data_IF_023751369063
#
_entry.id   IF_023751369063
#
_cell.length_a   1.000
_cell.length_b   1.000
_cell.length_c   1.000
_cell.angle_alpha   90.00
_cell.angle_beta   90.00
_cell.angle_gamma   90.00
#
_symmetry.space_group_name_H-M   'P 1'
#
loop_
_entity.id
_entity.type
_entity.pdbx_description
1 polymer ?
#
# COMPACT_ATOMS: atom_id res chain seq x y z
N UNK A 1 25.98 41.08 -47.53
CA UNK A 1 26.28 40.51 -47.04
C UNK A 1 25.57 40.67 -45.23
N UNK A 2 24.57 41.22 -45.06
CA UNK A 2 23.98 41.64 -43.63
C UNK A 2 22.93 41.06 -43.73
N UNK A 3 21.97 40.21 -44.64
CA UNK A 3 20.87 39.96 -44.48
C UNK A 3 21.01 38.42 -43.94
N UNK A 4 21.98 37.72 -44.48
CA UNK A 4 21.67 36.69 -44.34
C UNK A 4 22.17 36.21 -42.81
N UNK A 5 23.45 37.01 -42.31
CA UNK A 5 23.56 36.90 -41.01
C UNK A 5 22.40 37.21 -39.52
N UNK A 6 21.74 37.99 -40.14
CA UNK A 6 20.42 38.48 -39.30
C UNK A 6 19.41 37.39 -39.07
N UNK A 7 19.26 36.51 -40.70
CA UNK A 7 18.59 35.53 -40.68
C UNK A 7 19.10 34.07 -39.84
N UNK A 8 20.05 33.71 -40.17
CA UNK A 8 20.89 32.82 -38.88
C UNK A 8 20.89 33.18 -37.88
N UNK A 9 20.67 34.33 -36.99
CA UNK A 9 20.79 34.48 -35.58
C UNK A 9 19.25 34.63 -34.81
N UNK A 10 18.37 35.03 -36.00
CA UNK A 10 16.97 34.48 -35.52
C UNK A 10 16.39 33.40 -35.82
N UNK A 11 16.97 32.66 -36.46
CA UNK A 11 16.99 30.56 -36.80
C UNK A 11 17.17 30.57 -35.70
N UNK A 12 18.81 30.54 -35.25
CA UNK A 12 19.46 29.94 -33.81
C UNK A 12 18.35 30.35 -32.52
N UNK A 13 17.92 31.96 -32.62
CA UNK A 13 17.42 32.06 -31.25
C UNK A 13 15.87 31.25 -31.22
N UNK A 14 15.47 31.38 -32.53
CA UNK A 14 14.03 30.13 -32.20
C UNK A 14 14.05 29.09 -31.74
N UNK A 15 15.75 28.28 -32.16
CA UNK A 15 15.51 26.98 -32.53
C UNK A 15 16.32 26.44 -31.09
N UNK A 16 16.90 27.71 -29.82
CA UNK A 16 17.60 27.95 -28.73
C UNK A 16 16.29 27.75 -27.44
N UNK A 17 15.01 29.03 -28.36
CA UNK A 17 13.53 29.42 -27.61
C UNK A 17 12.90 27.98 -27.40
N UNK A 18 12.82 27.11 -28.61
CA UNK A 18 12.21 25.59 -28.83
C UNK A 18 13.08 24.65 -28.29
N UNK A 19 13.99 24.89 -27.55
CA UNK A 19 14.51 23.64 -26.68
C UNK A 19 14.69 23.59 -25.26
N UNK A 20 14.78 25.42 -25.05
CA UNK A 20 14.24 25.67 -23.79
C UNK A 20 12.89 25.29 -23.12
N UNK A 21 11.88 25.54 -24.06
CA UNK A 21 10.78 25.28 -23.58
C UNK A 21 10.02 23.63 -23.59
N UNK A 22 11.09 22.64 -24.38
CA UNK A 22 11.01 21.30 -24.48
C UNK A 22 11.79 20.89 -23.35
N UNK A 23 12.66 21.25 -22.21
CA UNK A 23 13.45 21.36 -21.66
C UNK A 23 12.66 20.80 -19.85
N UNK A 24 11.61 22.06 -20.00
CA UNK A 24 10.33 22.08 -19.01
C UNK A 24 9.39 21.39 -18.71
N UNK A 25 8.92 20.37 -19.58
CA UNK A 25 7.98 19.66 -19.93
C UNK A 25 8.12 18.49 -19.50
N UNK A 26 9.50 17.80 -19.19
CA UNK A 26 9.11 16.28 -18.76
C UNK A 26 10.51 16.05 -18.29
N UNK A 27 10.62 16.24 -16.88
CA UNK A 27 11.07 14.81 -15.96
C UNK A 27 10.31 14.66 -14.33
N UNK A 28 8.71 14.24 -14.67
CA UNK A 28 7.91 13.95 -13.68
C UNK A 28 8.82 12.63 -12.87
N UNK A 29 9.79 11.83 -13.86
CA UNK A 29 10.10 10.14 -13.35
C UNK A 29 11.28 10.44 -12.65
N UNK A 30 11.70 11.48 -12.55
CA UNK A 30 13.44 11.68 -11.53
C UNK A 30 12.36 12.28 -10.04
N UNK A 31 11.91 12.44 -9.45
CA UNK A 31 10.64 12.27 -8.68
C UNK A 31 9.91 10.56 -8.51
N UNK A 32 11.01 9.89 -7.92
CA UNK A 32 10.59 8.37 -7.49
C UNK A 32 9.67 8.72 -6.19
N UNK A 33 8.03 9.08 -6.05
CA UNK A 33 7.90 9.39 -4.59
C UNK A 33 7.88 8.83 -3.70
N UNK A 34 8.99 8.11 -3.67
CA UNK A 34 9.69 7.73 -2.11
C UNK A 34 10.84 8.62 -1.46
N UNK A 35 9.42 9.44 -0.91
CA UNK A 35 9.88 9.65 0.73
C UNK A 35 10.57 10.29 0.90
N UNK A 36 11.23 11.39 1.05
CA UNK A 36 11.81 12.01 2.09
C UNK A 36 12.09 11.42 3.28
N UNK A 37 11.16 10.59 4.19
CA UNK A 37 10.72 10.45 5.18
C UNK A 37 11.09 9.03 5.18
N UNK A 38 12.06 8.54 6.36
CA UNK A 38 12.02 7.40 6.73
C UNK A 38 10.86 6.40 6.78
N UNK A 39 9.72 6.81 7.37
CA UNK A 39 8.62 6.09 7.09
C UNK A 39 8.21 5.74 5.68
N UNK A 40 8.45 6.06 4.49
CA UNK A 40 8.34 5.71 3.33
C UNK A 40 9.10 4.40 2.96
N UNK A 41 10.24 4.26 3.33
CA UNK A 41 10.68 3.06 3.05
C UNK A 41 9.91 1.68 3.63
N UNK A 42 9.25 1.82 4.64
CA UNK A 42 8.10 0.91 5.72
C UNK A 42 6.85 0.35 4.95
N UNK A 43 7.19 -1.07 4.30
CA UNK A 43 5.93 -1.83 3.72
C UNK A 43 6.37 -2.74 4.46
N UNK A 44 4.62 -2.38 5.46
CA UNK A 44 3.73 -3.33 6.24
C UNK A 44 3.51 -4.67 5.81
N UNK A 45 3.44 -5.28 4.53
CA UNK A 45 3.12 -6.18 3.71
C UNK A 45 3.85 -7.22 3.81
N UNK A 46 5.41 -6.75 3.53
CA UNK A 46 6.10 -7.38 4.03
C UNK A 46 6.43 -8.47 4.91
N UNK A 47 6.68 -9.93 4.64
CA UNK A 47 6.15 -10.98 5.68
C UNK A 47 5.22 -11.62 6.00
N UNK A 48 4.10 -10.51 5.90
CA UNK A 48 2.22 -11.00 6.46
C UNK A 48 1.73 -12.52 6.05
N UNK A 49 2.91 -13.03 4.73
CA UNK A 49 2.53 -14.48 4.54
C UNK A 49 3.34 -15.49 4.94
N UNK A 50 4.62 -15.34 5.29
CA UNK A 50 5.28 -16.52 5.39
C UNK A 50 6.38 -16.36 6.94
N UNK A 51 6.31 -14.38 7.33
CA UNK A 51 6.70 -14.29 8.25
C UNK A 51 5.88 -14.38 9.46
N UNK A 52 4.35 -14.53 9.11
CA UNK A 52 3.74 -14.32 10.14
C UNK A 52 3.51 -12.76 10.82
N UNK A 53 3.99 -11.81 9.92
CA UNK A 53 4.16 -10.03 10.37
C UNK A 53 2.76 -9.69 10.15
N UNK A 54 2.53 -8.69 11.62
CA UNK A 54 0.92 -7.82 10.80
C UNK A 54 1.13 -6.49 10.22
N UNK A 55 0.02 -6.00 9.28
CA UNK A 55 0.22 -5.24 8.53
C UNK A 55 -0.28 -4.25 9.77
N UNK A 56 -0.66 -3.89 10.71
CA UNK A 56 -1.54 -3.17 11.26
C UNK A 56 -0.87 -1.51 11.70
N UNK A 57 -1.59 -0.92 11.93
CA UNK A 57 -1.61 0.57 12.83
C UNK A 57 -0.85 0.49 13.79
N UNK A 58 -0.05 0.78 14.14
CA UNK A 58 0.49 1.16 15.82
C UNK A 58 1.85 2.24 15.75
N UNK A 59 2.27 2.77 16.88
CA UNK A 59 3.46 3.53 17.56
C UNK A 59 4.35 2.23 17.82
N UNK A 60 5.38 2.70 17.88
CA UNK A 60 6.79 1.57 18.35
C UNK A 60 6.27 1.47 19.84
N UNK A 61 6.43 0.03 19.60
CA UNK A 61 6.38 -0.64 21.48
C UNK A 61 4.94 -0.56 21.57
N UNK A 62 4.25 0.01 21.07
CA UNK A 62 2.65 -0.02 21.08
C UNK A 62 2.19 -1.58 21.85
N UNK A 63 1.40 -0.75 23.08
CA UNK A 63 0.27 -2.38 23.76
C UNK A 63 -0.23 -3.19 22.70
N UNK A 64 -1.07 -2.10 21.89
CA UNK A 64 -2.42 -3.09 21.11
C UNK A 64 -1.81 -2.48 19.74
N UNK A 65 -1.61 -3.32 18.42
CA UNK A 65 -1.89 -2.92 17.16
C UNK A 65 -2.82 -3.42 16.79
N UNK A 66 -3.52 -2.42 15.19
CA UNK A 66 -4.80 -2.46 15.00
C UNK A 66 -4.62 -3.04 13.15
N UNK A 67 -5.15 -4.69 13.42
CA UNK A 67 -4.99 -5.31 12.36
C UNK A 67 -6.38 -5.78 11.47
N UNK A 68 -5.66 -5.64 10.16
CA UNK A 68 -7.23 -6.32 9.19
C UNK A 68 -6.96 -7.72 9.70
N UNK A 69 -8.32 -8.44 9.48
CA UNK A 69 -8.54 -9.43 10.22
C UNK A 69 -9.44 -10.27 8.67
N UNK A 70 -8.65 -11.15 8.22
CA UNK A 70 -9.29 -11.96 7.23
C UNK A 70 -10.40 -13.08 7.43
N UNK A 71 -11.35 -13.09 6.78
CA UNK A 71 -12.64 -14.14 7.26
C UNK A 71 -12.52 -15.69 7.76
N UNK A 72 -11.29 -16.13 6.99
CA UNK A 72 -10.60 -17.74 7.71
C UNK A 72 -9.81 -17.31 8.96
N UNK A 73 -9.48 -16.04 8.92
CA UNK A 73 -8.86 -15.32 10.74
C UNK A 73 -10.35 -15.62 11.60
N UNK A 74 -11.54 -14.96 11.21
CA UNK A 74 -12.25 -14.21 11.82
C UNK A 74 -12.96 -14.80 13.17
N UNK A 75 -12.32 -16.52 13.17
CA UNK A 75 -13.18 -17.05 14.64
C UNK A 75 -11.80 -17.94 15.01
N UNK A 76 -10.73 -17.56 14.61
CA UNK A 76 -9.56 -18.01 15.55
C UNK A 76 -8.92 -16.76 15.62
N UNK A 77 -7.85 -17.16 16.63
CA UNK A 77 -6.87 -16.34 17.36
C UNK A 77 -5.77 -16.50 16.73
N UNK A 78 -5.46 -17.36 15.96
CA UNK A 78 -4.03 -17.19 15.52
C UNK A 78 -3.67 -15.97 14.93
N UNK A 79 -2.47 -15.74 13.72
CA UNK A 79 -2.37 -14.64 13.33
C UNK A 79 -3.59 -13.89 13.03
N UNK A 80 -3.65 -12.41 12.57
CA UNK A 80 -4.79 -11.96 12.01
C UNK A 80 -4.54 -11.77 10.44
N UNK A 81 -3.70 -11.61 10.42
CA UNK A 81 -3.65 -11.41 8.74
C UNK A 81 -2.77 -11.95 8.32
N UNK A 82 -3.18 -12.78 6.57
CA UNK A 82 -1.80 -12.85 5.78
C UNK A 82 -2.21 -12.46 4.85
N UNK A 83 -1.13 -11.88 4.00
CA UNK A 83 -1.43 -11.02 2.37
C UNK A 83 -1.22 -12.33 1.85
N UNK A 84 -1.91 -12.86 0.37
CA UNK A 84 -1.71 -13.75 -0.39
C UNK A 84 -1.44 -13.03 -1.90
N UNK A 85 -0.16 -13.23 -2.61
CA UNK A 85 -0.04 -12.98 -3.89
C UNK A 85 -0.45 -14.04 -4.87
N UNK A 86 -0.87 -13.72 -6.10
CA UNK A 86 -1.26 -14.50 -7.14
C UNK A 86 -0.19 -13.99 -8.06
N UNK A 87 0.54 -14.37 -8.79
CA UNK A 87 0.92 -14.09 -10.26
C UNK A 87 0.46 -14.70 -11.13
N UNK A 88 -0.23 -13.33 -12.00
CA UNK A 88 -1.41 -13.50 -12.80
C UNK A 88 -0.05 -12.20 -14.16
N UNK A 89 0.22 -13.05 -15.04
CA UNK A 89 0.58 -12.65 -16.69
C UNK A 89 1.97 -11.83 -15.66
N UNK A 90 2.93 -12.64 -15.24
CA UNK A 90 4.21 -12.31 -14.58
C UNK A 90 4.22 -11.39 -13.34
N UNK A 91 2.99 -10.89 -13.44
CA UNK A 91 2.69 -9.62 -12.58
C UNK A 91 2.34 -10.33 -10.92
N UNK A 92 2.61 -10.00 -9.68
CA UNK A 92 2.69 -10.50 -8.49
C UNK A 92 0.93 -9.16 -8.01
N UNK A 93 0.23 -9.95 -7.56
CA UNK A 93 -1.63 -9.39 -7.61
C UNK A 93 -1.83 -9.41 -6.40
N UNK A 94 -2.43 -9.14 -5.61
CA UNK A 94 -3.32 -9.46 -4.37
C UNK A 94 -4.09 -10.65 -4.97
N UNK A 95 -4.66 -11.60 -4.20
CA UNK A 95 -5.76 -12.43 -4.42
C UNK A 95 -6.93 -11.98 -4.15
N UNK A 96 -7.75 -12.26 -5.20
CA UNK A 96 -9.26 -11.29 -5.51
C UNK A 96 -9.87 -12.04 -4.45
N UNK A 97 -9.71 -13.43 -3.37
CA UNK A 97 -10.73 -13.60 -2.33
C UNK A 97 -10.12 -13.13 -0.78
N UNK A 98 -9.62 -12.18 -0.61
CA UNK A 98 -9.27 -11.22 0.15
C UNK A 98 -10.41 -10.61 1.25
N UNK A 99 -11.64 -11.34 1.79
CA UNK A 99 -12.71 -11.15 2.58
C UNK A 99 -12.42 -10.39 3.95
N UNK A 100 -12.91 -9.44 4.36
CA UNK A 100 -12.14 -8.54 5.88
C UNK A 100 -13.25 -8.78 6.51
N UNK A 101 -13.03 -9.53 7.63
CA UNK A 101 -14.24 -9.80 8.75
C UNK A 101 -14.05 -8.81 9.68
N UNK A 102 -13.58 -7.53 9.64
CA UNK A 102 -12.80 -6.96 10.51
C UNK A 102 -11.80 -6.27 10.78
N UNK A 103 -11.26 -5.45 11.82
CA UNK A 103 -10.33 -4.76 12.48
C UNK A 103 -9.93 -5.04 13.74
N UNK A 104 -9.32 -5.64 14.39
CA UNK A 104 -8.98 -6.16 15.36
C UNK A 104 -7.88 -5.18 16.56
N UNK A 105 -8.04 -4.98 17.24
CA UNK A 105 -6.67 -4.61 18.77
C UNK A 105 -6.32 -6.29 19.05
N UNK A 106 -5.51 -5.87 18.57
CA UNK A 106 -4.54 -7.32 18.77
C UNK A 106 -3.37 -7.58 19.41
N UNK A 107 -2.62 -8.20 20.51
CA UNK A 107 -1.50 -8.69 20.79
C UNK A 107 -0.88 -9.52 20.31
N UNK A 108 -1.40 -9.84 19.63
CA UNK A 108 -0.46 -10.53 18.63
C UNK A 108 1.48 -9.85 18.22
N UNK A 109 2.28 -10.78 19.30
CA UNK A 109 3.36 -10.65 18.84
C UNK A 109 3.55 -11.47 17.23
N UNK A 110 4.44 -9.76 16.52
CA UNK A 110 4.81 -10.03 14.90
C UNK A 110 5.74 -10.99 14.33
N UNK A 111 5.58 -11.80 13.69
CA UNK A 111 6.39 -12.98 13.76
C UNK A 111 6.33 -13.91 14.12
N UNK A 112 5.31 -14.37 15.73
CA UNK A 112 5.03 -15.51 16.49
C UNK A 112 4.67 -16.15 15.92
N UNK A 113 5.42 -17.74 16.47
CA UNK A 113 3.78 -18.45 16.45
C UNK A 113 2.56 -19.24 17.53
N UNK A 114 3.05 -18.37 18.41
CA UNK A 114 1.78 -18.34 19.02
C UNK A 114 0.30 -17.51 19.20
N UNK A 115 -0.58 -17.71 19.54
CA UNK A 115 -1.92 -17.20 19.11
C UNK A 115 -1.67 -15.42 20.05
N UNK A 116 -2.92 -14.72 19.28
CA UNK A 116 -3.23 -14.26 20.00
C UNK A 116 -3.63 -13.98 21.49
N UNK A 117 -4.27 -12.52 22.16
CA UNK A 117 -4.91 -12.81 23.48
C UNK A 117 -5.50 -11.34 23.56
N UNK A 118 -6.71 -11.47 24.37
CA UNK A 118 -7.44 -11.06 24.68
C UNK A 118 -7.42 -9.39 23.54
N UNK A 119 -8.21 -9.99 22.77
CA UNK A 119 -8.58 -9.22 21.14
C UNK A 119 -9.71 -8.90 21.14
N UNK A 120 -10.12 -7.53 20.66
CA UNK A 120 -11.23 -7.38 20.39
C UNK A 120 -11.57 -6.91 18.63
N UNK A 121 -12.47 -7.81 18.17
CA UNK A 121 -12.64 -6.93 16.63
C UNK A 121 -14.16 -6.25 16.48
N UNK A 122 -13.61 -5.48 15.48
CA UNK A 122 -15.24 -4.21 14.90
C UNK A 122 -15.25 -4.55 13.91
N UNK A 123 -16.32 -5.08 13.50
CA UNK A 123 -16.60 -5.11 12.07
C UNK A 123 -18.29 -3.72 11.52
N UNK A 124 -17.65 -2.88 10.79
CA UNK A 124 -18.24 -1.77 10.64
C UNK A 124 -19.07 -2.08 8.86
N UNK A 125 -20.83 -2.46 9.39
CA UNK A 125 -21.62 -3.04 8.47
C UNK A 125 -22.60 -1.70 7.79
N UNK A 126 -23.16 -2.10 6.86
CA UNK A 126 -23.91 -1.02 6.27
C UNK A 126 -24.89 -1.86 5.51
N UNK A 127 -26.38 -1.99 5.97
CA UNK A 127 -27.26 -2.19 5.32
C UNK A 127 -28.43 -2.66 6.79
N UNK A 128 -29.77 -3.24 6.41
CA UNK A 128 -30.34 -3.36 7.48
C UNK A 128 -30.51 -4.95 8.19
N UNK A 129 -29.37 -5.73 7.46
CA UNK A 129 -29.44 -6.93 8.36
C UNK A 129 -27.50 -6.46 9.21
N UNK A 130 -27.78 -7.50 10.30
CA UNK A 130 -26.52 -7.48 11.42
C UNK A 130 -25.89 -8.96 10.74
N UNK A 131 -25.24 -9.39 10.22
CA UNK A 131 -24.70 -10.35 10.09
C UNK A 131 -23.91 -10.48 11.44
N UNK A 132 -23.32 -11.84 11.44
CA UNK A 132 -22.41 -12.47 13.19
C UNK A 132 -21.73 -12.88 12.90
N UNK A 133 -21.86 -14.15 12.57
CA UNK A 133 -20.44 -15.21 11.66
C UNK A 133 -19.49 -14.82 10.79
N UNK A 134 -19.13 -15.64 10.14
CA UNK A 134 -18.07 -15.66 9.11
C UNK A 134 -18.42 -14.91 8.13
N UNK A 135 -19.88 -14.94 7.68
CA UNK A 135 -20.81 -14.01 6.76
C UNK A 135 -20.70 -12.36 6.62
N UNK A 136 -20.68 -11.87 7.95
CA UNK A 136 -20.13 -10.68 8.08
C UNK A 136 -18.95 -10.12 7.58
N UNK A 137 -18.40 -10.61 6.69
CA UNK A 137 -17.42 -10.56 5.88
C UNK A 137 -17.55 -9.46 4.74
N UNK A 138 -16.57 -8.77 4.55
CA UNK A 138 -16.71 -7.97 2.95
C UNK A 138 -17.41 -8.40 1.69
N UNK A 139 -17.86 -9.64 1.73
CA UNK A 139 -18.04 -10.70 0.46
C UNK A 139 -19.58 -9.94 0.19
#
# INVERSE_FOLDING_TARGET
MNREFGRSLVVMTIFLLIFINSASASVPWLTSPRGTDPVDYVDPFIGTRHGHTNPGAAVPFAMTTWDPVRKEQASDISYPYEYIFIEEGGRWKPADTMEIAGIRGSHFPSGSCMSDYACITIMPMFGSEVKTGPERSSG
#
